data_IF_152532214952
#
_entry.id   IF_152532214952
#
_cell.length_a   1.000
_cell.length_b   1.000
_cell.length_c   1.000
_cell.angle_alpha   90.00
_cell.angle_beta   90.00
_cell.angle_gamma   90.00
#
_symmetry.space_group_name_H-M   'P 1'
#
loop_
_entity.id
_entity.type
_entity.pdbx_description
1 polymer ?
#
# COMPACT_ATOMS: atom_id res chain seq x y z
N UNK A 1 -15.53 -0.99 -9.87
CA UNK A 1 -14.98 -1.11 -8.77
C UNK A 1 -14.38 0.12 -8.41
N UNK A 2 -14.81 0.74 -6.79
CA UNK A 2 -13.91 1.95 -6.50
C UNK A 2 -13.15 1.72 -5.03
N UNK A 3 -11.74 1.94 -5.45
CA UNK A 3 -10.91 2.21 -4.10
C UNK A 3 -10.03 3.12 -3.44
N UNK A 4 -9.74 3.29 -2.43
CA UNK A 4 -9.58 4.29 -1.96
C UNK A 4 -8.14 3.95 -1.39
N UNK A 5 -7.03 4.80 -1.01
CA UNK A 5 -6.05 4.97 -0.22
C UNK A 5 -5.98 5.85 1.05
N UNK A 6 -6.11 5.68 2.65
CA UNK A 6 -5.89 6.37 3.39
C UNK A 6 -4.98 6.53 3.97
N UNK A 7 -3.61 7.96 3.99
CA UNK A 7 -2.93 7.72 4.52
C UNK A 7 -1.35 8.44 4.59
N UNK A 8 -0.50 8.40 4.17
CA UNK A 8 1.09 8.73 4.13
C UNK A 8 0.91 9.33 2.44
N UNK A 9 1.67 10.18 2.43
CA UNK A 9 2.22 10.87 0.92
C UNK A 9 3.96 11.31 1.45
N UNK A 10 4.52 10.89 0.11
CA UNK A 10 5.92 11.49 0.41
C UNK A 10 6.21 11.80 -1.16
N UNK A 11 7.78 12.86 -0.66
CA UNK A 11 8.43 12.72 -2.20
C UNK A 11 9.79 12.28 -1.61
N UNK A 12 10.04 11.03 -2.48
CA UNK A 12 11.57 10.49 -2.02
C UNK A 12 12.35 11.37 -2.96
N UNK A 13 13.19 11.90 -2.51
CA UNK A 13 14.57 13.23 -2.93
C UNK A 13 15.40 12.00 -3.29
N UNK A 14 16.18 12.10 -4.36
CA UNK A 14 17.06 11.21 -5.03
C UNK A 14 18.18 12.18 -5.34
N UNK A 15 18.89 12.21 -4.19
CA UNK A 15 19.92 12.97 -4.13
C UNK A 15 21.27 13.19 -5.43
N UNK A 16 21.49 12.22 -5.60
CA UNK A 16 22.55 11.99 -6.81
C UNK A 16 21.73 12.34 -8.44
N UNK A 17 20.56 12.24 -8.27
CA UNK A 17 19.42 12.93 -9.45
C UNK A 17 19.38 14.03 -9.93
N UNK A 18 19.03 14.78 -8.20
CA UNK A 18 18.25 16.27 -7.88
C UNK A 18 16.96 16.03 -8.39
N UNK A 19 16.31 14.84 -8.28
CA UNK A 19 14.91 14.89 -8.33
C UNK A 19 14.43 14.41 -7.51
N UNK A 20 13.23 14.80 -7.54
CA UNK A 20 12.22 13.87 -6.35
C UNK A 20 10.96 13.40 -6.61
N UNK A 21 10.42 12.33 -6.59
CA UNK A 21 9.00 11.60 -7.32
C UNK A 21 8.39 11.39 -5.67
N UNK A 22 6.79 11.40 -6.46
CA UNK A 22 5.72 11.25 -5.29
C UNK A 22 5.78 9.73 -4.83
N UNK A 23 5.16 9.37 -4.07
CA UNK A 23 5.51 8.64 -3.02
C UNK A 23 4.65 8.57 -1.94
N UNK A 24 4.81 7.37 -1.35
CA UNK A 24 3.97 6.71 0.06
C UNK A 24 2.93 5.64 -0.29
N UNK A 25 2.63 5.03 0.83
CA UNK A 25 2.13 3.76 0.46
C UNK A 25 0.86 3.44 0.00
N UNK A 26 -0.08 4.32 0.94
CA UNK A 26 -1.66 4.74 0.42
C UNK A 26 -1.82 5.53 -0.67
N UNK A 27 -0.84 6.76 -0.71
CA UNK A 27 -0.82 7.29 -2.10
C UNK A 27 -0.17 6.29 -3.47
N UNK A 28 0.39 5.44 -3.35
CA UNK A 28 0.94 4.64 -4.49
C UNK A 28 -0.07 3.43 -4.73
N UNK A 29 -1.26 2.96 -3.44
CA UNK A 29 -1.71 2.14 -3.71
C UNK A 29 -2.94 2.85 -4.39
N UNK A 30 -3.80 4.28 -4.76
CA UNK A 30 -4.59 4.89 -5.31
C UNK A 30 -3.99 5.46 -6.73
N UNK A 31 -3.02 5.69 -6.64
CA UNK A 31 -1.90 5.82 -8.26
C UNK A 31 -2.25 4.61 -8.78
N UNK A 32 -1.56 3.47 -8.14
CA UNK A 32 -1.70 2.04 -9.20
C UNK A 32 -2.89 1.51 -9.47
N UNK A 33 -3.87 1.85 -8.37
CA UNK A 33 -5.14 1.55 -8.27
C UNK A 33 -5.82 2.20 -9.92
N UNK A 34 -5.41 3.28 -10.10
CA UNK A 34 -5.77 4.04 -11.15
C UNK A 34 -5.60 3.79 -12.66
N UNK A 35 -3.76 3.83 -12.42
CA UNK A 35 -3.17 2.86 -13.48
C UNK A 35 -3.43 1.67 -14.37
N UNK A 36 -4.50 1.03 -13.27
CA UNK A 36 -4.74 -0.32 -13.39
C UNK A 36 -6.55 0.48 -13.85
N UNK A 37 -7.29 1.25 -13.91
CA UNK A 37 -7.94 1.58 -14.41
C UNK A 37 -9.61 1.21 -13.65
N UNK A 38 -9.31 0.67 -12.26
CA UNK A 38 -9.97 1.17 -10.94
C UNK A 38 -10.62 2.91 -10.83
N UNK A 39 -11.63 2.83 -10.48
CA UNK A 39 -12.17 4.52 -9.65
C UNK A 39 -11.48 4.45 -8.64
N UNK A 40 -10.23 5.47 -8.46
CA UNK A 40 -9.49 5.93 -7.63
C UNK A 40 -9.45 6.87 -7.06
N UNK A 41 -9.91 7.13 -5.22
CA UNK A 41 -9.60 8.30 -4.89
C UNK A 41 -8.63 8.02 -3.33
N UNK A 42 -7.63 9.27 -3.45
CA UNK A 42 -6.70 9.54 -2.47
C UNK A 42 -7.20 10.27 -1.26
N UNK A 43 -6.77 10.07 0.11
CA UNK A 43 -7.28 10.77 1.14
C UNK A 43 -6.40 11.28 2.50
N UNK A 44 -5.93 12.12 2.69
CA UNK A 44 -4.22 12.58 3.10
C UNK A 44 -4.39 13.68 3.87
N UNK A 45 -3.09 14.08 4.57
CA UNK A 45 -2.87 15.38 4.91
C UNK A 45 -1.60 15.95 3.73
N UNK A 46 -1.50 17.07 3.98
CA UNK A 46 -0.39 17.55 2.70
C UNK A 46 -0.19 18.71 3.46
N UNK A 47 1.14 19.01 3.26
CA UNK A 47 1.66 20.20 3.41
C UNK A 47 1.48 21.60 2.98
N UNK A 48 2.31 23.14 2.92
CA UNK A 48 1.91 23.60 2.12
C UNK A 48 3.27 24.11 1.71
N UNK A 49 4.16 23.18 0.92
CA UNK A 49 5.26 23.29 0.22
C UNK A 49 5.54 22.97 -1.17
N UNK A 50 6.54 23.19 -1.90
CA UNK A 50 7.06 22.41 -2.94
C UNK A 50 6.70 20.85 -2.93
N UNK A 51 6.83 19.94 -2.13
CA UNK A 51 6.83 19.08 -2.15
C UNK A 51 5.03 18.57 -2.36
N UNK A 52 4.44 18.92 -1.82
CA UNK A 52 2.99 19.14 -1.64
C UNK A 52 2.39 19.31 -3.19
N UNK A 53 2.85 20.58 -2.90
CA UNK A 53 2.46 20.93 -4.81
C UNK A 53 2.71 19.95 -5.87
N UNK A 54 3.61 19.75 -5.81
CA UNK A 54 4.34 18.65 -6.62
C UNK A 54 3.38 17.29 -6.76
N UNK A 55 3.20 16.78 -5.52
CA UNK A 55 2.06 15.54 -5.57
C UNK A 55 0.74 15.82 -5.89
N UNK A 56 0.20 16.77 -4.84
CA UNK A 56 -1.48 17.03 -5.60
C UNK A 56 -0.95 17.39 -7.38
N UNK A 57 -0.60 18.28 -8.46
CA UNK A 57 -0.16 18.42 -9.22
C UNK A 57 -0.34 16.81 -9.98
N UNK A 58 0.32 16.00 -9.68
CA UNK A 58 0.31 14.68 -9.90
C UNK A 58 -0.89 13.69 -10.10
N UNK A 59 -1.19 13.92 -8.86
CA UNK A 59 -2.74 13.28 -8.61
C UNK A 59 -4.00 13.82 -9.65
N UNK A 60 -3.98 15.23 -9.38
CA UNK A 60 -4.60 16.10 -10.83
C UNK A 60 -4.59 15.51 -11.87
N UNK A 61 -3.14 15.59 -12.67
CA UNK A 61 -2.72 14.66 -13.72
C UNK A 61 -2.80 13.51 -14.00
N UNK A 62 -3.13 12.73 -13.10
CA UNK A 62 -3.18 11.33 -13.01
C UNK A 62 -4.96 11.33 -12.93
N UNK A 63 -6.06 12.07 -12.27
CA UNK A 63 -7.29 12.17 -13.04
C UNK A 63 -7.70 11.35 -11.09
N UNK A 64 -6.70 11.52 -10.28
CA UNK A 64 -6.90 10.49 -8.90
C UNK A 64 -8.03 12.01 -8.43
N UNK A 65 -8.82 11.35 -7.85
CA UNK A 65 -10.12 12.17 -6.88
C UNK A 65 -8.96 12.20 -5.10
N UNK A 66 -9.32 13.12 -4.54
CA UNK A 66 -8.38 13.74 -3.29
C UNK A 66 -9.27 14.79 -2.62
N UNK A 67 -10.26 15.03 -3.41
CA UNK A 67 -11.17 16.71 -2.64
C UNK A 67 -11.35 15.90 -0.92
N UNK A 68 -10.73 14.63 0.03
CA UNK A 68 -11.38 14.74 0.99
C UNK A 68 -10.14 15.06 1.37
N UNK A 69 -8.76 15.47 1.16
CA UNK A 69 -7.76 15.69 1.92
C UNK A 69 -7.95 16.99 2.76
N UNK A 70 -6.56 17.17 3.30
CA UNK A 70 -6.40 17.82 4.03
C UNK A 70 -5.30 19.14 4.20
N UNK A 71 -5.10 20.04 4.08
CA UNK A 71 -3.99 20.81 4.15
C UNK A 71 -4.10 21.77 5.01
N UNK A 72 -2.71 21.41 5.21
CA UNK A 72 -2.02 22.82 6.51
C UNK A 72 -0.83 23.42 6.43
N UNK A 73 -0.51 24.18 7.32
CA UNK A 73 0.98 25.09 7.15
C UNK A 73 1.60 24.38 7.81
N UNK A 74 3.36 24.28 6.81
CA UNK A 74 4.33 22.91 7.32
C UNK A 74 4.76 22.21 6.39
N UNK A 75 5.73 21.43 6.28
CA UNK A 75 6.43 20.32 5.46
C UNK A 75 5.87 19.10 5.14
N UNK A 76 5.40 19.55 3.96
CA UNK A 76 4.87 17.50 3.80
C UNK A 76 5.67 16.52 4.14
N UNK A 77 5.84 15.42 3.72
CA UNK A 77 6.47 14.44 4.28
C UNK A 77 7.04 14.34 3.07
N UNK A 78 8.75 13.55 3.20
CA UNK A 78 9.68 13.23 2.53
C UNK A 78 10.62 12.36 2.72
N UNK A 79 10.94 11.61 2.13
CA UNK A 79 12.53 10.52 2.23
C UNK A 79 13.80 11.34 1.52
N UNK A 80 14.94 11.49 2.15
CA UNK A 80 16.45 11.79 0.99
C UNK A 80 17.20 9.98 0.76
N UNK A 81 17.31 9.73 -0.33
CA UNK A 81 17.98 8.46 -0.74
C UNK A 81 18.78 8.78 -1.62
N UNK A 82 20.28 8.19 -1.31
CA UNK A 82 21.09 8.11 -2.82
C UNK A 82 21.23 6.73 -3.17
N UNK A 83 21.96 6.29 -3.75
CA UNK A 83 22.82 5.46 -4.53
C UNK A 83 24.01 5.44 -4.15
N UNK A 84 24.69 4.10 -3.82
CA UNK A 84 26.67 3.83 -3.58
C UNK A 84 26.45 2.50 -4.55
N UNK A 85 27.17 2.22 -4.59
CA UNK A 85 27.69 1.29 -5.19
C UNK A 85 26.50 -0.12 -6.21
N UNK A 86 25.21 0.94 -6.35
CA UNK A 86 24.34 0.38 -7.23
C UNK A 86 23.05 0.39 -6.19
N UNK A 87 23.19 0.44 -4.64
CA UNK A 87 22.16 0.02 -4.28
C UNK A 87 21.77 1.20 -3.61
N UNK A 88 20.26 1.23 -2.83
CA UNK A 88 19.88 2.49 -2.55
C UNK A 88 19.74 2.82 -1.20
N UNK A 89 20.48 3.66 -0.78
CA UNK A 89 21.12 4.21 0.71
C UNK A 89 19.85 5.16 0.99
N UNK A 90 19.56 4.65 2.09
CA UNK A 90 18.44 5.75 3.27
C UNK A 90 19.65 7.35 3.93
N UNK A 91 19.35 8.28 3.53
CA UNK A 91 19.88 9.32 4.16
C UNK A 91 19.02 9.88 5.04
N UNK A 92 18.22 9.82 5.46
CA UNK A 92 16.62 10.47 6.09
C UNK A 92 16.11 10.81 5.83
N UNK A 93 14.71 11.24 6.62
CA UNK A 93 13.08 11.49 6.82
C UNK A 93 13.13 13.02 7.52
N UNK A 94 11.95 13.13 7.44
CA UNK A 94 11.03 14.21 7.82
C UNK A 94 10.06 13.74 8.69
N UNK A 95 10.16 12.22 8.19
CA UNK A 95 9.16 10.99 8.99
C UNK A 95 7.60 11.22 9.07
N UNK A 96 7.45 12.17 7.91
CA UNK A 96 6.07 12.27 7.51
C UNK A 96 5.66 14.03 7.50
N UNK A 97 6.49 14.54 8.14
CA UNK A 97 5.77 15.82 8.01
C UNK A 97 4.74 16.35 9.07
N UNK A 98 3.99 17.06 8.12
CA UNK A 98 3.08 17.46 8.80
C UNK A 98 2.25 16.50 8.95
N UNK A 99 1.88 15.69 8.16
CA UNK A 99 0.86 14.61 8.24
C UNK A 99 0.96 13.54 9.62
N UNK A 100 2.15 14.13 10.44
CA UNK A 100 2.69 13.01 11.68
C UNK A 100 2.10 14.33 12.70
N UNK A 101 2.54 15.25 12.61
CA UNK A 101 2.26 16.73 13.62
C UNK A 101 0.38 16.83 13.75
N UNK A 102 -0.53 16.99 12.70
CA UNK A 102 -1.83 16.54 12.18
C UNK A 102 -2.16 15.70 11.50
N UNK A 103 -2.22 14.74 12.08
CA UNK A 103 -3.45 13.35 11.81
C UNK A 103 -4.27 13.68 11.01
N UNK A 104 -4.34 12.54 10.12
CA UNK A 104 -6.04 12.60 9.54
C UNK A 104 -6.90 12.10 10.47
N UNK A 105 -8.00 12.89 11.22
CA UNK A 105 -9.03 12.54 11.67
C UNK A 105 -10.28 12.87 10.89
N UNK A 106 -10.87 11.58 10.86
CA UNK A 106 -12.33 11.05 10.19
C UNK A 106 -13.39 11.77 10.52
N UNK A 107 -14.29 12.52 9.85
CA UNK A 107 -15.57 13.02 10.19
C UNK A 107 -16.44 11.97 10.05
N UNK A 108 -17.99 12.39 10.07
CA UNK A 108 -18.76 11.88 9.78
C UNK A 108 -19.52 11.81 8.40
N UNK A 109 -18.82 13.24 7.41
CA UNK A 109 -18.80 13.07 6.07
C UNK A 109 -17.55 12.22 5.29
N UNK A 110 -16.54 12.16 5.66
CA UNK A 110 -15.28 11.06 5.81
C UNK A 110 -16.16 9.48 5.73
N UNK A 111 -16.55 9.28 6.79
CA UNK A 111 -17.15 7.91 6.81
C UNK A 111 -18.20 7.57 6.16
N UNK A 112 -19.29 8.58 5.36
CA UNK A 112 -20.44 8.18 4.35
C UNK A 112 -19.54 8.46 3.15
N UNK A 113 -18.26 8.72 3.15
CA UNK A 113 -17.99 8.64 1.70
C UNK A 113 -17.44 7.73 1.12
N UNK A 114 -16.35 7.27 2.87
CA UNK A 114 -15.80 5.66 2.23
C UNK A 114 -16.50 4.88 2.51
N UNK A 115 -18.05 4.86 2.70
CA UNK A 115 -18.87 3.67 2.27
C UNK A 115 -19.16 3.56 1.10
N UNK A 116 -18.79 4.41 0.08
CA UNK A 116 -19.00 4.05 -1.30
C UNK A 116 -17.93 3.89 -2.27
N UNK A 117 -16.72 3.30 -1.11
CA UNK A 117 -15.65 2.31 -1.84
C UNK A 117 -15.97 0.87 -1.74
N UNK A 118 -15.03 0.00 -2.59
CA UNK A 118 -15.52 -1.20 -2.48
C UNK A 118 -14.31 -2.15 -1.72
N UNK A 119 -12.94 -1.03 -1.45
CA UNK A 119 -11.96 -1.46 -0.51
C UNK A 119 -11.15 0.14 -0.25
N UNK A 120 -10.78 0.26 1.00
CA UNK A 120 -9.69 1.17 1.71
C UNK A 120 -8.79 0.35 2.04
N UNK A 121 -7.20 1.16 1.67
CA UNK A 121 -5.98 1.28 1.94
C UNK A 121 -5.53 2.00 2.64
N UNK A 122 -4.14 1.38 3.67
CA UNK A 122 -3.62 2.25 4.55
C UNK A 122 -2.19 1.57 5.05
N UNK A 123 -1.40 2.31 5.56
CA UNK A 123 0.01 1.36 5.93
C UNK A 123 0.16 1.94 7.46
N UNK A 124 1.08 1.10 7.85
CA UNK A 124 1.97 1.74 9.20
C UNK A 124 2.22 3.10 9.70
N UNK A 125 3.28 3.79 7.35
CA UNK A 125 3.67 4.86 7.71
C UNK A 125 2.25 6.04 7.87
N UNK A 126 1.24 6.09 7.60
CA UNK A 126 0.24 6.76 7.44
C UNK A 126 -0.16 7.68 8.24
N UNK A 127 0.14 7.21 10.02
CA UNK A 127 -0.32 7.90 11.26
C UNK A 127 -2.01 7.68 11.15
N UNK A 128 -2.17 6.92 10.96
CA UNK A 128 -3.30 6.39 11.02
C UNK A 128 -4.21 5.62 12.10
N UNK A 129 -3.34 4.65 12.37
CA UNK A 129 -3.96 3.75 13.59
C UNK A 129 -5.29 3.91 14.48
N UNK A 130 -5.41 5.11 15.12
CA UNK A 130 -6.27 5.64 15.82
C UNK A 130 -7.69 5.54 15.25
N UNK A 131 -7.47 5.73 14.02
CA UNK A 131 -8.97 5.74 13.32
C UNK A 131 -9.60 4.39 12.41
N UNK A 132 -8.28 3.58 12.74
CA UNK A 132 -8.77 2.10 11.89
C UNK A 132 -10.31 1.82 12.38
N UNK A 133 -10.17 1.76 13.79
CA UNK A 133 -11.88 1.11 14.04
C UNK A 133 -13.31 2.16 13.68
N UNK A 134 -13.09 3.52 13.48
CA UNK A 134 -13.84 4.10 12.26
C UNK A 134 -14.14 3.49 10.90
N UNK A 135 -12.71 3.20 10.45
CA UNK A 135 -13.20 2.69 8.94
C UNK A 135 -13.79 1.57 9.17
N UNK A 136 -13.40 0.34 9.85
CA UNK A 136 -14.14 -0.81 10.09
C UNK A 136 -15.58 -0.50 10.54
N UNK A 137 -15.98 0.48 11.05
CA UNK A 137 -17.27 0.93 11.33
C UNK A 137 -18.41 0.85 10.07
N UNK A 138 -17.33 1.33 8.93
CA UNK A 138 -18.17 1.64 7.70
C UNK A 138 -18.47 0.42 6.78
N UNK A 139 -17.93 -1.13 7.70
CA UNK A 139 -18.22 -2.58 6.64
C UNK A 139 -17.66 -2.08 5.69
N UNK A 140 -16.56 -1.21 4.91
CA UNK A 140 -15.72 -1.40 4.01
C UNK A 140 -14.44 -1.97 4.03
N UNK A 141 -14.38 -3.54 3.11
CA UNK A 141 -12.66 -3.91 3.27
C UNK A 141 -11.90 -2.94 3.38
N UNK A 142 -11.12 -3.54 4.58
CA UNK A 142 -9.81 -2.79 4.71
C UNK A 142 -8.52 -3.30 4.38
N UNK A 143 -7.72 -3.49 3.82
CA UNK A 143 -6.02 -3.83 3.63
C UNK A 143 -5.15 -2.54 4.88
N UNK A 144 -4.01 -3.39 5.42
CA UNK A 144 -3.08 -2.46 5.72
C UNK A 144 -2.06 -3.34 6.05
N UNK A 145 -0.75 -1.99 5.60
CA UNK A 145 0.54 -2.60 5.31
C UNK A 145 1.38 -2.24 6.14
N UNK A 146 2.05 -3.14 6.50
CA UNK A 146 2.66 -3.74 7.89
C UNK A 146 4.64 -3.48 6.99
N UNK A 147 4.88 -2.93 5.94
CA UNK A 147 6.15 -3.43 5.71
C UNK A 147 7.11 -4.00 6.46
N UNK A 148 8.13 -3.81 7.07
CA UNK A 148 8.96 -4.47 8.28
C UNK A 148 8.41 -4.11 9.46
N UNK A 149 7.57 -4.03 9.68
CA UNK A 149 7.13 -3.04 11.22
C UNK A 149 6.06 -4.34 11.62
N UNK A 150 5.96 -5.59 11.38
CA UNK A 150 5.22 -6.93 11.66
C UNK A 150 6.07 -7.18 12.59
N UNK A 151 7.22 -6.15 13.12
CA UNK A 151 8.19 -7.03 13.99
C UNK A 151 7.90 -6.17 14.99
N UNK A 152 6.93 -5.35 15.04
CA UNK A 152 6.49 -4.52 16.22
C UNK A 152 5.20 -4.72 16.94
N UNK A 153 4.89 -5.35 18.02
CA UNK A 153 3.87 -6.07 18.48
C UNK A 153 2.80 -5.32 19.39
N UNK A 154 3.15 -3.52 19.59
CA UNK A 154 2.35 -2.72 19.54
C UNK A 154 1.60 -2.23 18.34
N UNK A 155 2.22 -2.18 16.92
CA UNK A 155 2.20 -1.93 15.65
C UNK A 155 0.93 -3.27 14.96
N UNK A 156 1.30 -4.09 15.43
CA UNK A 156 0.52 -5.29 15.04
C UNK A 156 -0.91 -5.31 16.19
N UNK A 157 -0.78 -5.18 17.89
CA UNK A 157 -1.77 -4.91 18.00
C UNK A 157 -3.00 -3.42 17.82
N UNK A 158 -2.53 -2.63 17.50
CA UNK A 158 -3.05 -1.49 17.16
C UNK A 158 -4.00 -1.92 15.75
N UNK A 159 -3.42 -2.60 14.96
CA UNK A 159 -3.41 -2.77 13.43
C UNK A 159 -4.79 -4.50 12.93
N UNK A 160 -4.10 -5.64 13.37
CA UNK A 160 -4.49 -6.50 13.43
C UNK A 160 -6.24 -6.84 13.34
N UNK A 161 -6.31 -6.02 14.35
CA UNK A 161 -8.16 -6.42 15.02
C UNK A 161 -9.13 -5.92 13.84
N UNK A 162 -8.47 -4.75 12.76
CA UNK A 162 -9.52 -4.29 12.12
C UNK A 162 -9.23 -4.29 10.58
N UNK A 163 -8.06 -4.95 10.36
CA UNK A 163 -7.60 -5.35 9.16
C UNK A 163 -8.26 -6.75 8.35
N UNK A 164 -8.62 -7.02 7.08
CA UNK A 164 -9.05 -7.76 6.57
C UNK A 164 -7.91 -8.46 5.39
N UNK A 165 -7.13 -7.68 5.37
CA UNK A 165 -5.78 -8.25 4.51
C UNK A 165 -4.55 -7.35 5.49
N UNK A 166 -3.21 -7.93 5.16
CA UNK A 166 -2.31 -7.35 6.08
C UNK A 166 -1.23 -7.68 4.68
N UNK A 167 -0.60 -6.83 4.65
CA UNK A 167 0.84 -7.26 3.94
C UNK A 167 2.47 -7.08 4.81
N UNK A 168 3.10 -7.82 4.51
CA UNK A 168 4.45 -7.77 5.20
C UNK A 168 5.45 -7.99 4.03
N UNK A 169 6.72 -6.92 4.40
CA UNK A 169 7.94 -7.62 3.48
C UNK A 169 8.64 -7.87 4.06
N UNK A 170 8.63 -9.32 3.76
CA UNK A 170 9.63 -10.60 4.34
C UNK A 170 10.78 -11.09 2.90
N UNK A 171 11.88 -10.03 2.81
CA UNK A 171 12.57 -10.31 1.59
C UNK A 171 13.84 -10.56 2.27
N UNK A 172 14.27 -10.43 3.44
CA UNK A 172 15.09 -10.54 4.17
C UNK A 172 15.54 -12.05 4.95
N UNK A 173 14.08 -12.89 5.21
CA UNK A 173 14.14 -14.04 5.73
C UNK A 173 14.06 -15.14 4.83
N UNK A 174 14.27 -16.14 5.53
CA UNK A 174 13.59 -17.42 4.90
C UNK A 174 11.83 -17.67 4.40
N UNK A 175 11.92 -18.83 3.85
CA UNK A 175 10.65 -19.45 3.46
C UNK A 175 10.46 -19.95 4.45
N UNK A 176 10.87 -20.74 5.21
CA UNK A 176 10.06 -20.91 6.57
C UNK A 176 10.23 -20.15 7.65
N UNK A 177 11.01 -19.17 7.88
CA UNK A 177 10.50 -17.83 8.73
C UNK A 177 9.46 -17.15 8.33
N UNK A 178 9.50 -16.91 7.28
CA UNK A 178 7.46 -16.57 6.37
C UNK A 178 7.15 -16.79 7.26
N UNK A 179 6.98 -17.93 6.34
CA UNK A 179 5.69 -18.57 6.90
C UNK A 179 4.95 -19.17 8.85
N UNK A 180 6.67 -19.00 9.45
CA UNK A 180 5.91 -18.77 11.09
C UNK A 180 5.67 -17.29 11.27
N UNK A 181 6.28 -16.73 10.75
CA UNK A 181 6.01 -14.33 10.93
C UNK A 181 4.18 -14.58 10.39
N UNK A 182 3.92 -15.48 8.95
CA UNK A 182 2.36 -15.84 8.62
C UNK A 182 1.29 -16.15 9.67
N UNK A 183 2.05 -17.36 10.45
CA UNK A 183 1.14 -18.15 11.38
C UNK A 183 0.89 -17.17 12.45
N UNK A 184 2.28 -16.31 12.83
CA UNK A 184 2.45 -15.68 14.50
C UNK A 184 1.54 -14.24 14.06
N UNK A 185 1.25 -13.66 12.75
CA UNK A 185 0.46 -12.90 12.74
C UNK A 185 -1.07 -13.32 12.39
N UNK A 186 -1.50 -14.27 12.45
CA UNK A 186 -2.72 -14.96 12.06
C UNK A 186 -3.29 -15.03 13.85
N UNK A 187 -2.79 -15.25 14.32
CA UNK A 187 -2.60 -15.44 15.60
C UNK A 187 -2.55 -14.52 16.51
N UNK A 188 -2.64 -12.96 16.33
CA UNK A 188 -2.38 -12.01 16.93
C UNK A 188 -3.52 -10.96 16.39
N UNK A 189 -4.28 -12.08 15.19
CA UNK A 189 -6.10 -11.49 15.03
C UNK A 189 -6.08 -10.79 13.03
N UNK A 190 -4.96 -11.24 12.60
CA UNK A 190 -4.77 -10.92 11.27
C UNK A 190 -5.69 -11.75 10.60
N UNK A 191 -6.52 -11.71 9.58
CA UNK A 191 -7.61 -13.11 8.66
C UNK A 191 -6.62 -13.99 7.54
N UNK A 192 -5.73 -12.54 6.61
CA UNK A 192 -5.62 -13.16 5.30
C UNK A 192 -4.36 -12.45 5.27
N UNK A 193 -3.17 -12.79 5.26
CA UNK A 193 -1.86 -12.21 5.87
C UNK A 193 -1.13 -12.43 4.36
N UNK A 194 -0.44 -11.77 3.17
CA UNK A 194 0.51 -11.73 2.40
C UNK A 194 1.73 -11.12 2.97
N UNK A 195 2.85 -12.24 2.15
CA UNK A 195 4.19 -11.97 2.77
C UNK A 195 5.16 -11.94 1.02
N UNK A 196 5.14 -10.00 1.12
CA UNK A 196 6.27 -9.95 -0.03
C UNK A 196 7.55 -10.98 0.18
N UNK A 197 8.17 -11.16 -0.54
CA UNK A 197 9.39 -11.54 -0.72
C UNK A 197 10.71 -11.25 -1.40
N UNK A 198 10.26 -9.87 -2.18
CA UNK A 198 11.05 -9.66 -3.16
C UNK A 198 11.48 -10.87 -4.23
N UNK A 199 12.88 -10.67 -4.79
CA UNK A 199 13.29 -11.86 -5.56
C UNK A 199 13.00 -12.97 -5.50
N UNK A 200 12.30 -13.53 -4.03
CA UNK A 200 12.16 -14.65 -3.52
C UNK A 200 10.28 -15.18 -3.80
N UNK A 201 9.23 -13.66 -4.48
CA UNK A 201 8.47 -13.43 -5.13
C UNK A 201 7.44 -13.54 -4.03
N UNK A 202 5.92 -14.08 -3.41
CA UNK A 202 5.29 -13.58 -2.28
C UNK A 202 4.41 -15.04 -1.82
N UNK A 203 3.82 -15.03 -0.60
CA UNK A 203 3.08 -15.95 -0.06
C UNK A 203 2.04 -14.91 0.43
N UNK A 204 0.92 -16.25 0.55
CA UNK A 204 -0.65 -15.78 1.07
C UNK A 204 -1.07 -16.40 2.04
N UNK A 205 -1.77 -16.36 3.19
CA UNK A 205 -2.26 -17.28 3.94
C UNK A 205 -3.49 -17.09 4.72
N UNK A 206 -4.28 -18.18 4.77
CA UNK A 206 -5.39 -17.82 5.18
C UNK A 206 -6.03 -17.84 6.75
N UNK A 207 -4.52 -18.83 7.12
CA UNK A 207 -5.23 -19.52 8.62
C UNK A 207 -4.98 -20.95 8.43
N UNK A 208 -5.40 -21.37 7.24
CA UNK A 208 -5.05 -22.53 6.76
C UNK A 208 -4.41 -23.19 5.23
N UNK A 209 -4.13 -22.73 4.61
CA UNK A 209 -3.53 -23.03 3.44
C UNK A 209 -2.09 -21.75 3.52
N UNK A 210 -1.23 -22.50 2.56
CA UNK A 210 -0.56 -21.29 1.90
C UNK A 210 -0.29 -21.49 0.54
N UNK A 211 -0.60 -20.06 -0.28
CA UNK A 211 -0.46 -19.77 -1.46
C UNK A 211 0.95 -19.03 -1.89
N UNK A 212 1.97 -20.11 -2.46
CA UNK A 212 3.09 -19.03 -2.86
C UNK A 212 3.21 -19.15 -4.60
N UNK A 213 3.56 -17.92 -4.40
CA UNK A 213 3.88 -17.04 -5.90
C UNK A 213 5.22 -17.16 -6.49
N UNK A 214 5.48 -17.70 -7.47
CA UNK A 214 6.79 -17.55 -7.75
C UNK A 214 6.92 -15.59 -8.69
N UNK A 215 7.92 -15.25 -8.42
CA UNK A 215 8.82 -13.82 -8.93
C UNK A 215 8.69 -13.60 -10.27
N UNK A 216 7.86 -12.88 -10.76
CA UNK A 216 8.46 -12.27 -12.26
C UNK A 216 9.82 -11.46 -12.32
N UNK A 217 10.80 -11.78 -12.30
CA UNK A 217 12.16 -11.53 -12.30
C UNK A 217 11.99 -10.49 -13.40
N UNK A 218 12.68 -9.59 -13.21
CA UNK A 218 13.29 -8.15 -14.22
C UNK A 218 14.43 -7.55 -14.23
N UNK A 219 15.35 -7.10 -14.87
CA UNK A 219 16.42 -6.11 -14.60
C UNK A 219 15.97 -4.61 -14.24
N UNK A 220 15.81 -5.00 -12.70
CA UNK A 220 15.04 -3.42 -12.07
C UNK A 220 15.83 -2.07 -12.73
N UNK A 221 14.76 -1.10 -12.70
CA UNK A 221 15.50 0.26 -12.73
C UNK A 221 15.24 0.97 -11.31
N UNK A 222 14.42 0.67 -10.71
CA UNK A 222 13.88 0.86 -9.27
C UNK A 222 12.92 -0.52 -8.83
N UNK A 223 12.99 -0.61 -7.81
CA UNK A 223 12.19 -1.56 -6.67
C UNK A 223 11.39 -0.65 -5.88
N UNK A 224 11.50 1.14 -5.59
CA UNK A 224 10.55 1.58 -5.12
C UNK A 224 9.22 1.68 -5.48
N UNK A 225 7.87 0.95 -4.67
CA UNK A 225 6.73 0.86 -4.80
C UNK A 225 6.78 -0.58 -5.25
N UNK A 226 7.14 -1.64 -4.88
CA UNK A 226 7.24 -2.86 -6.04
C UNK A 226 6.24 -3.60 -4.90
N UNK A 227 6.49 -3.48 -3.62
CA UNK A 227 5.44 -4.17 -2.42
C UNK A 227 4.10 -3.58 -2.98
N UNK A 228 4.12 -2.30 -2.78
CA UNK A 228 2.41 -1.56 -2.74
C UNK A 228 1.87 -1.93 -4.15
N UNK A 229 2.90 -1.86 -5.38
CA UNK A 229 2.25 -1.81 -6.50
C UNK A 229 1.50 -3.90 -6.73
N UNK A 230 2.43 -4.57 -5.68
CA UNK A 230 2.08 -5.74 -6.29
C UNK A 230 0.94 -5.63 -5.06
N UNK A 231 0.37 -5.55 -3.97
CA UNK A 231 -0.72 -5.13 -3.03
C UNK A 231 -2.37 -4.84 -3.91
N UNK A 232 -1.74 -3.80 -4.18
CA UNK A 232 -2.69 -2.91 -5.46
C UNK A 232 -3.05 -4.02 -6.16
N UNK A 233 -2.40 -4.80 -7.21
CA UNK A 233 -2.93 -5.34 -8.35
C UNK A 233 -3.44 -6.51 -7.94
N UNK A 234 -3.23 -7.26 -6.61
CA UNK A 234 -3.69 -8.17 -5.98
C UNK A 234 -4.97 -8.00 -5.38
N UNK A 235 -4.72 -7.36 -4.66
CA UNK A 235 -6.43 -5.78 -4.04
C UNK A 235 -7.20 -6.31 -5.54
N UNK A 236 -6.99 -5.06 -6.31
CA UNK A 236 -8.25 -5.09 -7.06
C UNK A 236 -8.64 -6.41 -7.94
N UNK A 237 -7.60 -7.16 -8.24
CA UNK A 237 -8.02 -8.64 -8.72
C UNK A 237 -8.78 -9.53 -8.08
N UNK A 238 -8.28 -9.60 -6.40
CA UNK A 238 -9.42 -10.32 -5.83
C UNK A 238 -10.77 -9.41 -5.28
N UNK A 239 -10.36 -8.48 -5.24
CA UNK A 239 -12.03 -7.33 -5.04
C UNK A 239 -13.06 -7.70 -6.18
N UNK A 240 -12.50 -7.70 -7.10
CA UNK A 240 -13.43 -8.08 -8.99
C UNK A 240 -13.78 -9.04 -8.80
N UNK A 241 -13.22 -10.10 -8.40
CA UNK A 241 -13.86 -11.41 -8.44
C UNK A 241 -14.48 -11.35 -7.22
N UNK A 242 -14.35 -11.05 -6.13
CA UNK A 242 -15.40 -11.08 -5.27
C UNK A 242 -16.92 -10.21 -5.48
N UNK A 243 -16.48 -9.10 -5.85
CA UNK A 243 -17.55 -8.42 -6.41
C UNK A 243 -18.79 -8.93 -7.78
N UNK A 244 -18.10 -9.63 -9.09
CA UNK A 244 -18.62 -10.39 -9.72
C UNK A 244 -19.56 -11.78 -9.36
N UNK A 245 -18.68 -12.44 -8.52
CA UNK A 245 -19.15 -13.83 -8.12
C UNK A 245 -18.91 -14.31 -6.47
N UNK A 246 -19.66 -13.42 -6.01
CA UNK A 246 -19.62 -13.35 -4.41
C UNK A 246 -19.80 -14.78 -3.93
N UNK A 247 -20.81 -15.57 -4.37
CA UNK A 247 -21.76 -16.37 -3.76
C UNK A 247 -20.28 -17.67 -4.08
N UNK A 248 -19.90 -18.12 -5.16
CA UNK A 248 -19.05 -18.70 -5.83
C UNK A 248 -17.54 -18.67 -4.98
N UNK A 249 -17.27 -17.42 -4.50
CA UNK A 249 -16.17 -17.03 -3.84
C UNK A 249 -16.04 -17.52 -2.37
N UNK A 250 -17.51 -17.32 -1.70
CA UNK A 250 -17.78 -17.58 -0.38
C UNK A 250 -17.92 -19.18 -0.27
N UNK A 251 -19.51 -20.27 -1.43
CA UNK A 251 -19.29 -21.46 -1.28
C UNK A 251 -18.37 -22.25 -1.70
N UNK A 252 -17.70 -22.11 -3.17
CA UNK A 252 -16.95 -23.13 -3.90
C UNK A 252 -15.77 -22.68 -3.53
N UNK A 253 -14.78 -23.29 -2.55
CA UNK A 253 -13.63 -23.16 -2.09
C UNK A 253 -12.71 -23.71 -3.14
N UNK A 254 -12.57 -24.31 -4.58
CA UNK A 254 -11.63 -24.49 -5.66
C UNK A 254 -11.74 -23.60 -6.72
N UNK A 255 -12.92 -22.56 -6.66
CA UNK A 255 -13.06 -21.57 -7.33
C UNK A 255 -12.36 -20.15 -6.59
N UNK A 256 -12.45 -20.07 -5.43
CA UNK A 256 -11.76 -19.04 -4.40
C UNK A 256 -10.50 -19.42 -4.81
N UNK A 257 -9.61 -20.53 -4.61
CA UNK A 257 -8.80 -20.68 -4.65
C UNK A 257 -8.09 -20.41 -6.14
N UNK A 258 -9.06 -20.82 -7.08
CA UNK A 258 -8.33 -20.37 -8.52
C UNK A 258 -8.19 -18.51 -8.29
N UNK A 259 -9.11 -18.06 -8.61
CA UNK A 259 -9.13 -16.38 -8.32
C UNK A 259 -7.83 -15.91 -7.37
N UNK A 260 -7.70 -16.61 -6.18
CA UNK A 260 -6.62 -15.94 -5.38
C UNK A 260 -5.35 -16.34 -6.16
N UNK A 261 -5.20 -17.59 -6.83
CA UNK A 261 -4.01 -17.69 -7.80
C UNK A 261 -3.50 -16.50 -8.60
N UNK A 262 -4.68 -16.38 -8.97
CA UNK A 262 -5.31 -14.89 -10.50
C UNK A 262 -4.73 -13.78 -9.53
N UNK A 263 -5.08 -13.55 -8.32
CA UNK A 263 -4.91 -12.27 -8.24
C UNK A 263 -2.99 -12.31 -7.80
N UNK A 264 -2.28 -13.11 -7.20
CA UNK A 264 -1.50 -13.40 -6.51
C UNK A 264 -0.53 -13.20 -7.77
N UNK A 265 -1.14 -13.98 -9.20
CA UNK A 265 -0.26 -13.32 -10.29
C UNK A 265 -0.19 -12.00 -10.67
N UNK A 266 -1.50 -11.36 -10.78
CA UNK A 266 -1.78 -10.39 -11.29
C UNK A 266 -0.42 -9.36 -10.65
N UNK A 267 -0.91 -9.13 -8.81
CA UNK A 267 0.25 -8.35 -7.65
C UNK A 267 1.89 -8.72 -8.71
N UNK A 268 2.23 -10.12 -9.11
CA UNK A 268 3.68 -10.32 -9.47
C UNK A 268 3.89 -9.77 -10.75
N UNK A 269 2.91 -9.69 -11.29
CA UNK A 269 3.33 -8.90 -12.85
C UNK A 269 3.07 -7.87 -12.84
N UNK A 270 2.14 -7.04 -12.03
CA UNK A 270 2.71 -5.42 -12.09
C UNK A 270 3.59 -5.01 -11.34
N UNK A 271 4.26 -5.35 -10.15
CA UNK A 271 5.53 -5.32 -9.45
C UNK A 271 6.71 -5.46 -10.09
N UNK A 272 6.54 -6.40 -11.05
CA UNK A 272 7.64 -6.43 -12.16
C UNK A 272 7.72 -5.09 -13.23
N UNK A 273 6.50 -4.60 -13.86
CA UNK A 273 6.27 -3.74 -14.33
C UNK A 273 6.93 -2.15 -13.77
N UNK A 274 6.24 -1.92 -12.24
CA UNK A 274 6.61 -1.02 -11.60
C UNK A 274 8.04 -1.13 -11.41
N UNK A 275 9.08 -2.11 -11.26
CA UNK A 275 10.63 -2.14 -11.22
C UNK A 275 11.34 -1.50 -12.37
N UNK A 276 10.35 -1.48 -13.57
CA UNK A 276 10.92 -0.63 -14.73
C UNK A 276 11.11 0.74 -14.98
N UNK A 277 10.41 1.41 -13.76
CA UNK A 277 10.17 2.56 -13.96
C UNK A 277 11.41 3.75 -12.62
N UNK A 278 11.55 4.51 -12.68
CA UNK A 278 12.62 5.37 -11.65
C UNK A 278 11.15 6.16 -10.85
N UNK A 279 11.60 5.63 -9.24
CA UNK A 279 10.42 6.30 -8.20
C UNK A 279 9.71 5.22 -8.33
N UNK A 280 8.91 5.24 -7.89
CA UNK A 280 7.08 4.65 -7.65
C UNK A 280 6.49 4.16 -8.71
N UNK A 281 6.24 5.24 -9.62
CA UNK A 281 5.51 5.33 -10.80
C UNK A 281 5.84 6.66 -11.46
N UNK A 282 7.01 7.09 -11.40
CA UNK A 282 8.10 8.37 -12.14
C UNK A 282 7.68 9.67 -12.15
N UNK A 283 7.02 10.40 -12.81
CA UNK A 283 6.87 12.14 -12.00
C UNK A 283 8.00 12.53 -11.60
N UNK A 284 8.95 12.64 -12.01
CA UNK A 284 10.20 13.21 -11.49
C UNK A 284 10.21 14.60 -11.26
N UNK A 285 10.56 15.32 -10.16
CA UNK A 285 10.22 17.11 -10.64
C UNK A 285 12.02 17.37 -9.78
N UNK A 286 12.71 18.10 -10.74
CA UNK A 286 14.10 18.26 -10.22
C UNK A 286 13.55 19.53 -9.07
N UNK A 287 15.22 19.51 -8.05
CA UNK A 287 14.96 20.38 -6.61
C UNK A 287 16.44 20.79 -6.62
#
# INVERSE_FOLDING_TARGET
MRVIGIGDNVCDKYEHLKTMFPGGQALNFSVYAKMLGADASYMGVFGRDEVADHVLAVLDELGVEHGHCRQYDGENGYARVTLEDGDRVFLGSNKGGIAKERPLDLTDDDLEYIKGFSHVHTSNNSHFDSQLVKVKSTGVPLSYDFSGQWKDPEKVAAAAPYADYVFLSCGSVSEEEAQEICRHMHAAGCKKIIATRGSYGAMYYDGEDFYVQEPKLVKAVDTLGAGDSFATAFLLSLTESMERFPEKMDEDRDFYRSELKKALRAGAEFASRTCMVQGAFGHGKKF
#
